data_IF_556714732595
#
_entry.id   IF_556714732595
#
_cell.length_a   1.000
_cell.length_b   1.000
_cell.length_c   1.000
_cell.angle_alpha   90.00
_cell.angle_beta   90.00
_cell.angle_gamma   90.00
#
_symmetry.space_group_name_H-M   'P 1'
#
loop_
_entity.id
_entity.type
_entity.pdbx_description
1 polymer ?
#
# COMPACT_ATOMS: atom_id res chain seq x y z
N UNK A 1 -5.15 -0.71 15.68
CA UNK A 1 -4.65 -0.37 14.45
C UNK A 1 -5.31 0.48 13.38
N UNK A 2 -5.28 0.78 12.46
CA UNK A 2 -6.10 1.43 11.70
C UNK A 2 -7.39 0.83 11.08
N UNK A 3 -7.87 0.17 10.65
CA UNK A 3 -8.83 -1.14 10.45
C UNK A 3 -9.17 -1.85 11.53
N UNK A 4 -8.85 -1.81 12.47
CA UNK A 4 -9.68 -2.16 13.61
C UNK A 4 -10.35 -1.28 14.61
N UNK A 5 -9.43 0.41 14.66
CA UNK A 5 -10.30 1.60 14.67
C UNK A 5 -11.68 2.05 14.30
N UNK A 6 -12.01 1.28 12.96
CA UNK A 6 -12.47 1.26 12.29
C UNK A 6 -13.73 0.55 11.75
N UNK A 7 -13.68 -0.73 12.29
CA UNK A 7 -14.24 -1.91 12.83
C UNK A 7 -14.46 -2.45 11.09
N UNK A 8 -12.86 -2.45 10.67
CA UNK A 8 -13.07 -2.98 9.17
C UNK A 8 -11.97 -4.18 9.14
N UNK A 9 -12.47 -5.05 8.14
CA UNK A 9 -12.04 -6.11 8.09
C UNK A 9 -11.53 -6.31 6.44
N UNK A 10 -9.89 -7.25 6.59
CA UNK A 10 -9.41 -7.78 5.43
C UNK A 10 -10.18 -7.36 3.94
N UNK A 11 -11.47 -7.90 4.19
CA UNK A 11 -12.07 -8.21 3.27
C UNK A 11 -12.86 -6.60 2.59
N UNK A 12 -13.06 -6.04 3.59
CA UNK A 12 -13.71 -4.49 3.00
C UNK A 12 -12.79 -3.57 2.69
N UNK A 13 -11.25 -3.78 3.17
CA UNK A 13 -10.37 -2.85 2.38
C UNK A 13 -9.68 -3.64 1.37
N UNK A 14 -10.44 -4.88 0.83
CA UNK A 14 -9.95 -5.53 -0.57
C UNK A 14 -11.31 -4.83 -2.13
N UNK A 15 -12.75 -4.85 -1.16
CA UNK A 15 -13.76 -4.17 -1.83
C UNK A 15 -13.43 -2.39 -2.11
N UNK A 16 -12.97 -1.94 -1.02
CA UNK A 16 -12.74 -0.72 -1.30
C UNK A 16 -11.48 -0.39 -2.24
N UNK A 17 -10.14 -1.04 -2.22
CA UNK A 17 -9.11 -1.47 -2.96
C UNK A 17 -9.75 -1.85 -4.59
N UNK A 18 -10.51 -2.26 -4.93
CA UNK A 18 -11.04 -2.50 -6.36
C UNK A 18 -11.91 -1.53 -6.23
N UNK A 19 -12.85 -0.97 -5.90
CA UNK A 19 -13.82 0.16 -6.23
C UNK A 19 -13.19 1.49 -6.46
N UNK A 20 -11.70 2.06 -5.78
CA UNK A 20 -11.05 2.11 -6.28
C UNK A 20 -9.74 2.16 -7.69
N UNK A 21 -9.89 0.89 -7.36
CA UNK A 21 -8.94 0.33 -8.87
C UNK A 21 -9.87 0.80 -10.20
N UNK A 22 -11.75 0.33 -9.93
CA UNK A 22 -12.13 0.31 -11.12
C UNK A 22 -12.31 2.35 -11.34
N UNK A 23 -12.67 2.85 -10.36
CA UNK A 23 -12.11 4.40 -10.19
C UNK A 23 -11.12 4.95 -11.43
N UNK A 24 -9.91 4.17 -11.44
CA UNK A 24 -8.64 4.62 -11.72
C UNK A 24 -8.40 5.23 -10.68
N UNK A 25 -8.20 5.68 -9.56
CA UNK A 25 -7.70 6.44 -8.84
C UNK A 25 -6.44 5.44 -8.59
N UNK A 26 -6.48 3.73 -8.24
CA UNK A 26 -6.05 3.26 -7.92
C UNK A 26 -4.30 2.30 -9.86
N UNK A 27 -3.65 2.09 -9.75
CA UNK A 27 -3.20 1.12 -10.89
C UNK A 27 -2.84 0.12 -10.11
N UNK A 28 -2.49 -0.82 -11.02
CA UNK A 28 -1.69 -1.89 -10.79
C UNK A 28 -0.58 -1.97 -12.18
N UNK A 29 0.79 -1.84 -11.52
CA UNK A 29 1.92 -2.23 -12.94
C UNK A 29 2.24 -3.66 -12.89
N UNK A 30 1.95 -4.43 -11.70
CA UNK A 30 2.64 -5.81 -11.90
C UNK A 30 2.10 -6.60 -12.63
N UNK A 31 1.27 -6.79 -13.18
CA UNK A 31 0.34 -7.62 -14.12
C UNK A 31 -0.34 -7.35 -15.29
N UNK A 32 -0.77 -6.18 -15.70
CA UNK A 32 -0.85 -5.77 -16.71
C UNK A 32 0.13 -4.65 -17.51
N UNK A 33 0.86 -4.50 -18.30
CA UNK A 33 2.04 -3.22 -18.56
C UNK A 33 0.75 -1.95 -19.06
N UNK A 34 -0.40 -2.31 -19.21
CA UNK A 34 -1.14 -1.10 -19.77
C UNK A 34 -2.08 -0.77 -18.23
N UNK A 35 -1.72 -1.12 -17.20
CA UNK A 35 -2.36 -0.84 -16.19
C UNK A 35 -3.46 -0.99 -15.64
N UNK A 36 -4.47 -1.91 -16.88
CA UNK A 36 -6.04 -2.24 -16.96
C UNK A 36 -6.17 -3.07 -16.67
N UNK A 37 -6.15 -3.39 -15.15
CA UNK A 37 -6.50 -4.88 -14.79
C UNK A 37 -7.90 -4.17 -14.00
N UNK A 38 -8.97 -4.91 -14.72
CA UNK A 38 -10.49 -4.19 -13.98
C UNK A 38 -10.65 -5.34 -12.54
N UNK A 39 -11.35 -4.83 -11.61
CA UNK A 39 -11.44 -5.50 -10.53
C UNK A 39 -12.39 -7.12 -10.57
N UNK A 40 -12.97 -7.16 -12.22
CA UNK A 40 -13.91 -8.07 -11.97
C UNK A 40 -12.91 -9.49 -12.75
N UNK A 41 -11.54 -9.12 -13.20
CA UNK A 41 -10.09 -10.25 -13.41
C UNK A 41 -10.34 -11.26 -12.83
N UNK A 42 -10.32 -12.18 -13.49
CA UNK A 42 -10.50 -13.53 -12.74
C UNK A 42 -8.64 -13.80 -12.61
N UNK A 43 -8.31 -14.17 -11.53
CA UNK A 43 -6.56 -14.40 -11.13
C UNK A 43 -6.57 -15.84 -10.20
N UNK A 44 -5.58 -16.27 -10.47
CA UNK A 44 -4.98 -17.21 -9.18
C UNK A 44 -4.87 -16.48 -7.97
N UNK A 45 -4.80 -17.28 -6.86
CA UNK A 45 -5.03 -16.63 -5.53
C UNK A 45 -2.94 -16.12 -5.25
N UNK A 46 -1.88 -16.22 -6.11
CA UNK A 46 -0.36 -15.81 -6.07
C UNK A 46 -1.07 -13.96 -6.92
N UNK A 47 -1.14 -14.16 -7.93
CA UNK A 47 -1.58 -12.91 -8.34
C UNK A 47 -2.41 -12.14 -8.24
N UNK A 48 -3.71 -12.52 -7.49
CA UNK A 48 -4.49 -11.83 -6.29
C UNK A 48 -3.90 -10.90 -5.29
N UNK A 49 -2.95 -11.62 -4.79
CA UNK A 49 -1.81 -11.54 -3.53
C UNK A 49 -0.62 -10.32 -3.81
N UNK A 50 -0.35 -10.68 -5.42
CA UNK A 50 0.85 -9.27 -6.05
C UNK A 50 -0.51 -8.24 -5.87
N UNK A 51 -1.63 -7.86 -6.82
CA UNK A 51 -2.35 -7.07 -7.01
C UNK A 51 -2.61 -6.42 -5.27
N UNK A 52 -3.16 -7.49 -4.85
CA UNK A 52 -3.41 -6.53 -3.22
C UNK A 52 -2.72 -6.13 -2.33
N UNK A 53 -1.39 -6.29 -2.35
CA UNK A 53 -0.52 -6.17 -1.85
C UNK A 53 0.18 -4.56 -2.00
N UNK A 54 -0.08 -3.99 -3.68
CA UNK A 54 0.18 -2.88 -4.35
C UNK A 54 -1.34 -2.02 -4.36
N UNK A 55 -2.02 -2.74 -4.14
CA UNK A 55 -3.59 -1.71 -3.95
C UNK A 55 -3.70 -0.97 -2.26
N UNK A 56 -3.22 -2.37 -1.18
CA UNK A 56 -3.24 -1.71 -0.25
C UNK A 56 -1.80 -0.44 0.01
N UNK A 57 -0.77 -0.98 -0.85
CA UNK A 57 0.35 0.03 -0.94
C UNK A 57 -0.16 1.51 -1.22
N UNK A 58 -1.25 1.58 -2.23
CA UNK A 58 -1.66 2.98 -2.78
C UNK A 58 -2.85 3.42 -1.47
N UNK A 59 -3.54 2.45 -1.25
CA UNK A 59 -4.33 2.78 0.12
C UNK A 59 -3.59 3.47 1.24
N UNK A 60 -2.43 2.98 1.75
CA UNK A 60 -1.57 3.48 2.56
C UNK A 60 -1.39 4.58 2.68
N UNK A 61 -0.97 4.91 1.11
CA UNK A 61 -0.13 6.42 1.32
C UNK A 61 -1.13 7.40 0.61
N UNK A 62 -2.67 6.84 -0.04
CA UNK A 62 -3.73 8.11 0.43
C UNK A 62 -4.03 8.17 1.64
N UNK A 63 -3.80 7.80 2.67
CA UNK A 63 -4.26 7.82 3.90
C UNK A 63 -3.39 8.99 4.37
N UNK A 64 -2.24 9.11 4.51
CA UNK A 64 -1.18 9.88 4.61
C UNK A 64 -1.67 11.29 3.75
N UNK A 65 -1.91 11.46 2.64
CA UNK A 65 -2.17 12.49 2.15
C UNK A 65 -3.11 13.27 2.39
N UNK A 66 -4.39 12.63 2.89
CA UNK A 66 -5.82 12.80 3.80
C UNK A 66 -5.35 13.28 5.36
N UNK A 67 -4.16 13.05 5.50
CA UNK A 67 -4.07 13.55 7.00
C UNK A 67 -4.47 12.73 8.30
N UNK A 68 -4.70 11.40 8.07
CA UNK A 68 -6.04 10.49 8.33
C UNK A 68 -5.03 9.79 9.55
N UNK A 69 -3.45 9.91 9.17
CA UNK A 69 -2.53 9.27 9.97
C UNK A 69 -2.29 10.20 11.35
N UNK A 70 -1.71 9.76 12.92
CA UNK A 70 -0.87 10.35 13.83
C UNK A 70 0.47 11.22 12.89
N UNK A 71 0.29 12.54 13.82
CA UNK A 71 1.52 13.26 13.30
C UNK A 71 2.34 12.31 13.19
N UNK A 72 2.94 11.62 14.60
CA UNK A 72 4.38 10.48 14.68
C UNK A 72 4.49 9.78 13.89
N UNK A 73 3.58 9.37 12.42
CA UNK A 73 3.46 8.30 12.05
C UNK A 73 3.90 9.20 10.83
N UNK A 74 3.18 10.61 10.22
CA UNK A 74 3.15 11.77 9.52
C UNK A 74 4.56 12.20 8.80
N UNK A 75 5.39 12.41 10.08
CA UNK A 75 6.60 13.18 10.58
C UNK A 75 7.95 12.44 10.38
N UNK A 76 7.82 10.81 10.02
CA UNK A 76 8.88 9.89 9.85
C UNK A 76 9.61 10.82 8.65
N UNK A 77 11.02 10.44 8.70
CA UNK A 77 11.53 10.66 7.50
C UNK A 77 11.52 9.36 6.06
N UNK A 78 11.29 9.68 4.91
CA UNK A 78 11.50 8.75 4.41
C UNK A 78 13.19 7.55 4.36
N UNK A 79 12.90 6.46 4.35
CA UNK A 79 13.64 5.58 3.83
C UNK A 79 13.93 5.89 2.18
N UNK A 80 14.96 6.03 1.78
CA UNK A 80 16.07 5.84 0.94
C UNK A 80 15.54 4.93 0.05
N UNK A 81 15.60 3.64 0.74
CA UNK A 81 15.20 2.57 -0.10
C UNK A 81 13.92 2.41 -0.31
N UNK A 82 12.99 3.27 0.61
CA UNK A 82 11.73 2.82 0.81
C UNK A 82 10.28 1.38 0.72
N UNK A 83 9.58 1.52 -0.01
CA UNK A 83 8.74 -0.11 -0.08
C UNK A 83 9.99 -1.26 -0.30
N UNK A 84 11.40 -0.92 -0.47
CA UNK A 84 12.46 -2.06 -1.28
C UNK A 84 12.99 -2.38 -0.05
N UNK A 85 13.14 -1.56 0.53
CA UNK A 85 13.96 -1.64 2.17
C UNK A 85 14.36 -2.95 2.81
N UNK A 86 15.20 -3.74 2.13
CA UNK A 86 15.15 -5.06 3.36
C UNK A 86 15.58 -5.25 4.85
N UNK A 87 15.84 -3.95 5.09
CA UNK A 87 16.21 -3.63 6.94
C UNK A 87 14.81 -3.29 7.14
N UNK A 88 13.94 -3.13 6.91
CA UNK A 88 12.63 -3.00 7.47
C UNK A 88 12.25 -3.96 8.24
N UNK A 89 12.64 -5.13 6.99
CA UNK A 89 11.99 -6.41 8.06
C UNK A 89 12.42 -7.13 9.32
N UNK A 90 14.09 -6.82 9.38
CA UNK A 90 14.77 -7.71 10.08
C UNK A 90 15.25 -6.57 11.59
N UNK A 91 15.55 -5.04 11.24
CA UNK A 91 15.55 -4.34 12.15
C UNK A 91 14.45 -3.37 12.77
N UNK A 92 13.66 -3.75 13.36
CA UNK A 92 12.40 -3.03 14.35
C UNK A 92 12.89 -1.52 14.30
N UNK A 93 13.82 -1.00 15.03
CA UNK A 93 14.32 0.16 15.30
C UNK A 93 14.37 0.79 13.99
N UNK A 94 14.67 0.41 12.64
CA UNK A 94 14.78 0.58 11.54
C UNK A 94 13.47 1.23 11.30
N UNK A 95 12.62 0.30 11.37
CA UNK A 95 11.02 0.14 10.28
C UNK A 95 10.25 1.34 11.53
N UNK A 96 10.49 1.61 13.06
CA UNK A 96 10.26 2.59 13.58
C UNK A 96 10.83 4.27 13.82
N UNK A 97 11.71 3.97 12.89
CA UNK A 97 12.80 5.41 12.57
C UNK A 97 12.34 5.98 11.55
N UNK A 98 12.46 4.93 10.48
CA UNK A 98 12.33 5.66 9.11
C UNK A 98 10.43 5.12 8.39
N UNK A 99 9.89 5.83 7.46
CA UNK A 99 8.84 5.47 6.71
C UNK A 99 9.16 5.10 5.42
N UNK A 100 8.57 4.28 4.64
CA UNK A 100 8.59 2.78 4.48
C UNK A 100 7.62 2.87 3.00
N UNK A 101 6.52 3.39 3.30
CA UNK A 101 5.16 3.81 2.51
C UNK A 101 5.73 5.19 1.42
N UNK A 102 6.70 4.85 0.90
CA UNK A 102 7.28 5.83 -0.13
C UNK A 102 7.89 4.93 -1.16
N UNK A 103 8.46 5.59 -2.10
CA UNK A 103 9.20 4.86 -3.05
C UNK A 103 10.60 5.63 -3.13
N UNK A 104 11.33 4.48 -3.41
CA UNK A 104 12.60 4.36 -3.42
C UNK A 104 13.37 5.56 -4.08
N UNK A 105 14.64 6.31 -3.68
CA UNK A 105 14.71 7.20 -3.87
C UNK A 105 16.77 7.18 -4.49
N UNK A 106 17.13 5.88 -3.62
CA UNK A 106 19.03 5.79 -4.02
C UNK A 106 18.60 4.58 -4.67
N UNK A 107 19.27 4.22 -4.64
CA UNK A 107 19.31 2.67 -6.00
C UNK A 107 21.23 2.04 -6.03
#
# INVERSE_FOLDING_TARGET
NFLTNHNATMRELLIECCRRLDKREFTCTNIDRNHTVPSTKIVCYKCALKIFKELVFQFRISMKQNDILPITMRNRENCYYGKQCRTQYTKVSHAQKYNHACEQTKF
#
